data_IF_120367840552
#
_entry.id   IF_120367840552
#
_cell.length_a   1.000
_cell.length_b   1.000
_cell.length_c   1.000
_cell.angle_alpha   90.00
_cell.angle_beta   90.00
_cell.angle_gamma   90.00
#
_symmetry.space_group_name_H-M   'P 1'
#
loop_
_entity.id
_entity.type
_entity.pdbx_description
1 polymer ?
#
# COMPACT_ATOMS: atom_id res chain seq x y z
N UNK A 1 3.39 7.54 1.70
CA UNK A 1 4.87 6.72 2.00
C UNK A 1 5.86 8.02 2.83
N UNK A 2 6.35 8.39 2.87
CA UNK A 2 7.64 9.06 3.62
C UNK A 2 6.83 9.75 5.14
N UNK A 3 6.10 9.72 5.34
CA UNK A 3 5.19 9.97 6.52
C UNK A 3 5.26 8.60 7.23
N UNK A 4 4.96 7.45 6.70
CA UNK A 4 4.72 6.22 7.04
C UNK A 4 6.34 5.82 7.70
N UNK A 5 6.80 5.50 6.84
CA UNK A 5 8.68 5.90 6.97
C UNK A 5 9.08 6.73 8.12
N UNK A 6 8.61 7.76 8.47
CA UNK A 6 9.19 8.39 9.35
C UNK A 6 8.54 8.34 10.63
N UNK A 7 7.26 7.91 11.15
CA UNK A 7 6.62 7.53 12.35
C UNK A 7 6.71 6.25 12.25
N UNK A 8 7.56 4.90 11.86
CA UNK A 8 7.60 3.93 12.09
C UNK A 8 9.33 4.19 12.58
N UNK A 9 10.24 4.81 11.46
CA UNK A 9 11.28 5.37 12.14
C UNK A 9 11.18 5.39 13.93
N UNK A 10 10.39 6.84 14.20
CA UNK A 10 10.53 7.43 15.42
C UNK A 10 10.07 6.81 16.08
N UNK A 11 8.98 5.57 16.00
CA UNK A 11 8.66 4.27 17.08
C UNK A 11 9.80 3.55 17.62
N UNK A 12 10.56 2.72 16.62
CA UNK A 12 12.08 2.17 16.28
C UNK A 12 12.92 2.89 17.13
N UNK A 13 13.28 4.62 17.30
CA UNK A 13 14.30 5.02 17.72
C UNK A 13 13.96 5.68 19.49
N UNK A 14 13.12 5.35 19.97
CA UNK A 14 12.15 6.22 20.74
C UNK A 14 13.02 7.18 21.74
N UNK A 15 14.50 6.96 22.17
CA UNK A 15 15.29 7.63 22.92
C UNK A 15 16.08 8.71 22.18
N UNK A 16 16.31 8.38 20.58
CA UNK A 16 16.93 9.32 19.77
C UNK A 16 16.62 10.78 19.58
N UNK A 17 17.55 11.58 19.69
CA UNK A 17 17.38 12.85 18.80
C UNK A 17 16.41 12.72 17.40
N UNK A 18 15.97 13.46 17.23
CA UNK A 18 15.28 14.33 15.77
C UNK A 18 16.45 14.05 15.22
N UNK A 19 17.56 14.24 15.34
CA UNK A 19 18.86 14.33 14.28
C UNK A 19 19.06 12.96 13.86
N UNK A 20 19.00 12.12 14.58
CA UNK A 20 19.37 10.85 14.37
C UNK A 20 18.26 10.33 13.92
N UNK A 21 17.24 10.56 14.07
CA UNK A 21 15.25 9.86 13.58
C UNK A 21 15.79 10.71 11.70
N UNK A 22 15.72 11.66 11.79
CA UNK A 22 16.37 11.80 10.00
C UNK A 22 17.39 12.25 9.44
N UNK A 23 18.47 11.53 9.99
CA UNK A 23 19.86 11.47 9.67
C UNK A 23 19.73 11.25 7.73
N UNK A 24 20.63 11.84 7.65
CA UNK A 24 21.25 11.40 6.34
C UNK A 24 20.82 9.88 5.51
N UNK A 25 21.75 8.93 6.29
CA UNK A 25 20.92 7.60 5.56
C UNK A 25 19.05 7.07 5.14
N UNK A 26 18.62 7.69 6.96
CA UNK A 26 16.86 8.00 6.55
C UNK A 26 16.41 8.59 5.51
N UNK A 27 17.00 9.78 4.99
CA UNK A 27 16.77 10.61 4.02
C UNK A 27 16.79 9.79 2.61
N UNK A 28 18.20 9.21 2.86
CA UNK A 28 18.48 8.57 1.27
C UNK A 28 17.42 7.10 1.11
N UNK A 29 17.07 6.44 2.38
CA UNK A 29 16.05 5.58 2.25
C UNK A 29 14.51 6.13 1.60
N UNK A 30 14.41 7.32 2.00
CA UNK A 30 13.01 7.50 1.77
C UNK A 30 13.28 8.27 0.20
N UNK A 31 14.21 8.68 -0.19
CA UNK A 31 14.49 9.26 -1.78
C UNK A 31 14.57 7.87 -2.83
N UNK A 32 15.23 7.06 -2.14
CA UNK A 32 15.24 5.11 -2.77
C UNK A 32 14.01 4.79 -2.92
N UNK A 33 13.03 4.59 -2.01
CA UNK A 33 11.49 4.32 -1.90
C UNK A 33 11.34 5.12 -2.60
N UNK A 34 10.87 6.43 -2.99
CA UNK A 34 10.50 7.42 -3.59
C UNK A 34 10.75 7.13 -5.20
N UNK A 35 11.98 7.17 -5.36
CA UNK A 35 12.15 6.94 -7.00
C UNK A 35 11.87 5.22 -7.32
N UNK A 36 12.09 4.24 -5.87
CA UNK A 36 11.36 3.34 -7.11
C UNK A 36 9.76 3.06 -7.28
N UNK A 37 9.09 3.94 -6.59
CA UNK A 37 7.52 3.95 -6.38
C UNK A 37 7.26 4.95 -7.78
N UNK A 38 7.88 5.89 -7.67
CA UNK A 38 7.78 6.75 -8.94
C UNK A 38 7.86 6.17 -10.05
N UNK A 39 8.95 5.20 -10.30
CA UNK A 39 9.33 4.30 -11.41
C UNK A 39 7.98 3.32 -11.63
N UNK A 40 7.41 2.90 -10.12
CA UNK A 40 6.30 1.90 -10.36
C UNK A 40 4.83 2.24 -11.23
N UNK A 41 4.79 3.49 -10.54
CA UNK A 41 3.91 4.55 -11.10
C UNK A 41 3.90 4.93 -12.68
N UNK A 42 5.22 5.11 -13.31
CA UNK A 42 5.26 5.39 -14.73
C UNK A 42 5.36 4.01 -15.77
N UNK A 43 5.54 2.92 -15.12
CA UNK A 43 5.29 1.73 -15.69
C UNK A 43 3.89 1.22 -15.90
N UNK A 44 3.29 1.28 -14.88
CA UNK A 44 1.72 1.23 -14.85
C UNK A 44 1.34 1.78 -15.55
N UNK A 45 1.37 3.24 -15.41
CA UNK A 45 0.70 4.15 -16.31
C UNK A 45 0.90 3.97 -18.07
N UNK A 46 2.37 2.97 -18.09
CA UNK A 46 2.55 2.84 -19.42
C UNK A 46 1.95 2.02 -19.82
N UNK A 47 1.65 1.15 -19.05
CA UNK A 47 0.91 -0.16 -19.63
C UNK A 47 -0.28 -0.25 -19.47
N UNK A 48 -0.90 0.77 -18.70
CA UNK A 48 -2.74 0.81 -18.53
C UNK A 48 -2.97 1.93 -19.66
N UNK A 49 -2.04 2.86 -20.66
CA UNK A 49 -3.03 3.72 -21.32
C UNK A 49 -4.28 3.36 -22.21
N UNK A 50 -4.42 2.31 -22.72
CA UNK A 50 -5.73 1.30 -23.19
C UNK A 50 -7.00 1.64 -22.42
N UNK A 51 -6.56 1.08 -20.70
CA UNK A 51 -7.51 0.86 -20.04
C UNK A 51 -7.78 1.56 -19.09
N UNK A 52 -7.04 3.19 -19.05
CA UNK A 52 -7.01 4.26 -18.26
C UNK A 52 -7.63 5.28 -19.18
N UNK A 53 -7.39 4.66 -20.64
CA UNK A 53 -8.65 5.76 -21.96
C UNK A 53 -10.27 5.26 -21.30
N UNK A 54 -10.18 3.91 -21.04
CA UNK A 54 -11.74 3.83 -20.84
C UNK A 54 -11.86 4.14 -19.53
N UNK A 55 -11.70 3.85 -18.13
CA UNK A 55 -12.06 3.88 -17.03
C UNK A 55 -11.93 5.68 -16.71
N UNK A 56 -10.68 6.55 -17.00
CA UNK A 56 -10.27 7.57 -16.85
C UNK A 56 -9.38 8.06 -17.53
N UNK A 57 -10.43 8.80 -18.68
CA UNK A 57 -10.18 9.40 -20.45
C UNK A 57 -9.52 11.00 -19.41
N UNK A 58 -9.23 11.78 -18.56
CA UNK A 58 -9.10 12.68 -18.32
C UNK A 58 -7.96 12.98 -17.72
N UNK A 59 -7.79 11.93 -17.10
CA UNK A 59 -5.83 11.49 -16.28
C UNK A 59 -4.79 10.69 -17.15
N UNK A 60 -5.03 11.09 -18.23
CA UNK A 60 -3.86 10.10 -19.06
C UNK A 60 -2.79 11.21 -19.41
N UNK A 61 -1.88 10.85 -18.92
CA UNK A 61 -0.56 11.41 -19.31
C UNK A 61 0.30 10.73 -20.24
N UNK A 62 0.45 9.71 -20.34
CA UNK A 62 1.21 8.96 -21.40
C UNK A 62 0.29 8.70 -22.79
N UNK A 63 1.44 9.40 -23.65
CA UNK A 63 0.71 9.45 -25.31
C UNK A 63 0.08 10.38 -25.69
N UNK A 64 -0.43 11.55 -24.42
CA UNK A 64 -0.80 12.67 -24.22
C UNK A 64 0.26 13.64 -24.27
N UNK A 65 0.66 13.96 -22.96
CA UNK A 65 1.86 15.17 -22.57
C UNK A 65 3.03 13.98 -22.70
N UNK A 66 3.24 13.07 -22.55
CA UNK A 66 5.31 12.39 -22.48
C UNK A 66 4.72 11.21 -23.47
N UNK A 67 5.72 11.33 -24.22
CA UNK A 67 6.10 10.14 -25.44
C UNK A 67 6.10 8.98 -24.33
N UNK A 68 5.88 7.78 -24.57
CA UNK A 68 6.24 6.48 -24.23
C UNK A 68 7.20 6.63 -24.09
N UNK A 69 8.52 6.77 -25.09
CA UNK A 69 9.94 6.47 -24.63
C UNK A 69 10.82 7.38 -23.79
N UNK A 70 10.15 8.55 -23.19
CA UNK A 70 10.62 9.22 -22.35
C UNK A 70 10.12 8.91 -21.03
N UNK A 71 8.96 8.12 -21.53
CA UNK A 71 8.55 7.55 -19.40
C UNK A 71 9.04 6.37 -19.28
N UNK A 72 9.49 5.74 -20.19
CA UNK A 72 10.71 4.10 -20.33
C UNK A 72 11.61 4.68 -20.11
N UNK A 73 12.45 5.52 -20.04
CA UNK A 73 13.33 6.45 -19.85
C UNK A 73 13.14 6.66 -18.28
N UNK A 74 12.49 7.72 -18.12
CA UNK A 74 12.32 7.58 -16.59
C UNK A 74 12.33 7.02 -15.53
N UNK A 75 11.26 5.50 -16.06
CA UNK A 75 11.05 4.46 -15.30
C UNK A 75 12.21 3.82 -15.21
N UNK A 76 13.59 3.60 -16.03
CA UNK A 76 14.40 2.96 -15.90
C UNK A 76 15.36 3.56 -15.17
N UNK A 77 15.79 4.65 -15.64
CA UNK A 77 16.72 5.96 -14.41
C UNK A 77 16.26 5.69 -12.99
N UNK A 78 14.85 5.83 -12.97
CA UNK A 78 14.19 5.95 -11.77
C UNK A 78 14.33 4.72 -10.60
N UNK A 79 14.16 3.50 -11.34
CA UNK A 79 14.95 2.55 -10.74
C UNK A 79 16.03 2.21 -10.25
N UNK A 80 16.74 2.89 -11.35
CA UNK A 80 18.23 2.71 -11.34
C UNK A 80 19.22 3.10 -9.79
N UNK A 81 18.43 4.68 -9.91
CA UNK A 81 18.72 5.24 -8.88
C UNK A 81 18.42 4.67 -7.80
N UNK A 82 17.06 4.09 -7.38
CA UNK A 82 16.69 3.93 -6.42
C UNK A 82 16.98 2.73 -5.65
N UNK A 83 17.23 1.47 -6.76
CA UNK A 83 18.41 0.38 -6.43
C UNK A 83 19.52 0.58 -5.83
N UNK A 84 20.06 1.30 -6.78
CA UNK A 84 21.86 1.94 -5.94
C UNK A 84 21.71 2.82 -4.63
N UNK A 85 20.92 3.56 -4.42
CA UNK A 85 20.89 4.32 -3.43
C UNK A 85 20.55 3.52 -2.02
N UNK A 86 19.72 2.97 -2.28
CA UNK A 86 19.06 1.69 -1.35
C UNK A 86 20.39 0.64 -1.22
N UNK A 87 21.39 0.32 -2.38
CA UNK A 87 22.43 -0.63 -2.08
C UNK A 87 23.77 -0.05 -1.75
N UNK A 88 23.56 1.11 -1.20
CA UNK A 88 24.80 1.82 -0.74
C UNK A 88 24.34 2.05 0.69
N UNK A 89 22.78 2.06 1.29
CA UNK A 89 22.77 1.67 2.28
C UNK A 89 23.10 0.49 2.88
N UNK A 90 22.64 -0.33 2.38
CA UNK A 90 23.00 -1.75 2.73
C UNK A 90 22.62 -2.96 1.27
N UNK A 91 23.20 -3.56 1.03
CA UNK A 91 23.31 -4.42 0.43
C UNK A 91 21.68 -5.16 0.26
N UNK A 92 21.04 -5.58 1.57
CA UNK A 92 19.51 -6.17 1.61
C UNK A 92 18.87 -5.37 1.36
N UNK A 93 18.97 -3.94 1.76
CA UNK A 93 18.11 -3.13 0.71
C UNK A 93 17.72 -2.92 -0.31
N UNK A 94 19.31 -3.20 -1.01
CA UNK A 94 19.36 -2.72 -2.11
C UNK A 94 18.53 -4.24 -2.90
N UNK A 95 18.49 -5.19 -2.90
CA UNK A 95 18.09 -6.46 -3.20
C UNK A 95 16.48 -6.78 -2.92
N UNK A 96 16.09 -6.04 -1.70
CA UNK A 96 14.94 -5.21 -1.55
C UNK A 96 13.80 -4.33 -2.58
N UNK A 97 14.65 -3.54 -3.15
CA UNK A 97 14.54 -2.66 -3.78
C UNK A 97 14.65 -3.18 -5.09
N UNK A 98 15.33 -3.98 -5.64
CA UNK A 98 15.37 -4.64 -7.02
C UNK A 98 14.44 -5.50 -6.87
N UNK A 99 13.92 -6.43 -6.13
CA UNK A 99 12.12 -6.96 -5.70
C UNK A 99 11.41 -6.60 -5.46
N UNK A 100 11.19 -5.34 -5.36
CA UNK A 100 10.07 -4.41 -5.45
C UNK A 100 10.11 -3.57 -6.59
N UNK A 101 11.16 -3.43 -7.47
CA UNK A 101 10.84 -2.77 -9.02
C UNK A 101 10.62 -4.36 -9.87
N UNK A 102 11.33 -5.35 -9.88
CA UNK A 102 10.57 -6.58 -10.64
C UNK A 102 9.48 -6.74 -10.33
N UNK A 103 9.03 -6.79 -9.04
CA UNK A 103 7.65 -7.13 -8.80
C UNK A 103 6.00 -6.06 -9.27
N UNK A 104 6.51 -4.60 -9.06
CA UNK A 104 6.18 -3.35 -10.14
C UNK A 104 5.94 -3.68 -11.55
N UNK A 105 7.20 -3.85 -11.73
CA UNK A 105 7.25 -4.66 -13.36
C UNK A 105 6.32 -5.74 -14.22
N UNK A 106 6.86 -6.78 -12.88
CA UNK A 106 5.60 -7.47 -12.99
C UNK A 106 4.20 -7.57 -13.11
N UNK A 107 4.20 -6.86 -11.98
CA UNK A 107 2.66 -6.80 -12.00
C UNK A 107 2.09 -5.60 -13.08
N UNK A 108 2.56 -4.65 -13.67
CA UNK A 108 1.92 -4.04 -15.19
C UNK A 108 1.96 -4.68 -15.99
N UNK A 109 2.79 -5.88 -16.31
CA UNK A 109 2.97 -6.59 -17.03
C UNK A 109 2.09 -7.83 -17.06
N UNK A 110 1.69 -8.23 -16.80
CA UNK A 110 1.18 -10.08 -15.97
C UNK A 110 0.19 -9.63 -14.96
N UNK A 111 0.59 -9.59 -14.13
CA UNK A 111 0.09 -9.89 -12.33
C UNK A 111 -0.84 -9.29 -12.48
N UNK A 112 -1.23 -7.92 -12.62
CA UNK A 112 -2.49 -7.04 -12.91
C UNK A 112 -3.81 -8.09 -13.57
N UNK A 113 -3.89 -8.71 -15.01
CA UNK A 113 -4.25 -9.60 -15.39
C UNK A 113 -4.53 -10.80 -14.81
N UNK A 114 -4.00 -11.08 -13.65
CA UNK A 114 -4.66 -12.46 -12.88
C UNK A 114 -5.06 -12.35 -12.06
N UNK A 115 -6.19 -12.80 -11.97
CA UNK A 115 -7.21 -12.62 -10.04
C UNK A 115 -6.22 -13.01 -8.96
N UNK A 116 -6.57 -12.05 -7.91
CA UNK A 116 -5.42 -12.16 -6.48
C UNK A 116 -3.76 -12.12 -6.74
N UNK A 117 -3.28 -12.03 -7.98
CA UNK A 117 -2.08 -12.04 -8.31
C UNK A 117 -1.27 -10.29 -7.76
N UNK A 118 -2.31 -9.70 -9.05
CA UNK A 118 -2.36 -8.55 -8.62
C UNK A 118 -2.07 -7.99 -7.68
N UNK A 119 -3.45 -8.05 -6.93
CA UNK A 119 -3.56 -7.21 -5.62
C UNK A 119 -3.02 -7.76 -4.20
N UNK A 120 -2.24 -8.81 -4.58
CA UNK A 120 -1.17 -9.74 -3.75
C UNK A 120 0.04 -8.91 -4.28
N UNK A 121 0.54 -8.37 -5.40
CA UNK A 121 1.89 -7.83 -5.59
C UNK A 121 1.87 -6.43 -4.51
N UNK A 122 0.86 -5.54 -5.07
CA UNK A 122 0.75 -4.43 -4.60
C UNK A 122 0.88 -4.46 -2.99
N UNK A 123 -0.04 -5.21 -1.98
CA UNK A 123 -0.51 -5.63 -0.61
C UNK A 123 0.80 -5.82 -0.17
N UNK A 124 1.57 -6.83 -1.04
CA UNK A 124 2.90 -7.34 -0.52
C UNK A 124 3.99 -6.11 -0.58
N UNK A 125 4.28 -4.86 -1.61
CA UNK A 125 5.15 -3.84 -2.09
C UNK A 125 4.46 -3.00 -0.67
N UNK A 126 3.40 -2.82 -0.65
CA UNK A 126 2.95 -2.01 1.13
C UNK A 126 3.04 -2.44 2.52
N UNK A 127 2.94 -3.92 2.77
CA UNK A 127 3.66 -4.33 3.67
C UNK A 127 5.34 -4.20 3.87
N UNK A 128 6.15 -4.62 2.53
CA UNK A 128 7.42 -4.16 2.65
C UNK A 128 7.71 -3.17 2.95
N UNK A 129 7.42 -2.00 2.44
CA UNK A 129 7.28 -0.37 2.90
C UNK A 129 7.37 -0.04 4.53
N UNK A 130 6.26 -0.97 4.79
CA UNK A 130 5.91 -0.82 6.23
C UNK A 130 7.74 -0.98 7.21
N UNK A 131 8.13 -2.16 6.79
CA UNK A 131 9.28 -2.72 7.20
C UNK A 131 10.80 -2.29 6.63
N UNK A 132 11.04 -1.17 6.10
CA UNK A 132 12.08 -0.67 5.07
C UNK A 132 12.62 0.25 6.62
N UNK A 133 12.24 0.89 7.07
CA UNK A 133 12.74 1.49 8.75
C UNK A 133 13.11 0.79 9.59
N UNK A 134 12.94 -0.44 9.99
CA UNK A 134 13.61 -1.40 10.72
C UNK A 134 14.43 -2.24 10.01
N UNK A 135 14.07 -2.58 8.67
CA UNK A 135 15.15 -3.08 7.56
C UNK A 135 16.76 -2.19 7.77
N UNK A 136 16.69 -1.33 7.74
CA UNK A 136 17.60 0.27 7.93
C UNK A 136 17.99 0.16 9.09
N UNK A 137 17.56 0.44 10.49
CA UNK A 137 17.56 0.36 11.37
C UNK A 137 18.10 -0.87 11.94
N UNK A 138 17.86 -1.86 11.80
CA UNK A 138 18.00 -3.52 12.38
C UNK A 138 18.03 -3.37 14.10
N UNK A 139 16.88 -3.02 14.31
CA UNK A 139 16.82 -2.72 15.86
C UNK A 139 16.51 -3.95 16.92
N UNK A 140 15.80 -4.90 15.85
CA UNK A 140 14.84 -6.50 16.12
C UNK A 140 13.49 -6.53 16.75
N UNK A 141 12.98 -4.94 16.69
CA UNK A 141 11.60 -4.83 17.44
C UNK A 141 10.67 -5.12 16.06
N UNK A 142 9.52 -6.25 16.94
CA UNK A 142 8.73 -6.65 16.20
C UNK A 142 7.42 -5.77 15.85
N UNK A 143 7.48 -4.62 16.50
CA UNK A 143 6.07 -3.86 16.67
C UNK A 143 5.78 -3.49 15.15
N UNK A 144 6.93 -2.99 14.30
CA UNK A 144 6.15 -2.67 12.55
C UNK A 144 5.85 -4.17 11.80
N UNK A 145 6.15 -4.88 12.39
CA UNK A 145 5.17 -6.34 11.36
C UNK A 145 3.64 -6.37 11.95
N UNK A 146 3.15 -5.96 12.44
CA UNK A 146 1.46 -6.06 12.97
C UNK A 146 0.99 -4.73 12.01
N UNK A 147 1.43 -3.48 12.21
CA UNK A 147 1.57 -2.52 10.98
C UNK A 147 1.41 -3.15 9.64
N UNK A 148 2.62 -3.90 9.10
CA UNK A 148 2.74 -4.20 7.60
C UNK A 148 1.74 -5.58 7.21
N UNK A 149 1.14 -6.10 8.29
CA UNK A 149 0.38 -7.78 8.34
C UNK A 149 -0.89 -6.28 8.02
N UNK A 150 -1.13 -5.64 8.63
CA UNK A 150 -2.50 -4.28 9.07
C UNK A 150 -2.23 -3.81 7.25
N UNK A 151 -1.27 -2.95 6.90
CA UNK A 151 -0.74 -2.76 5.85
C UNK A 151 -1.21 -3.40 4.75
N UNK A 152 -0.81 -4.96 4.73
CA UNK A 152 -0.86 -5.89 3.78
C UNK A 152 -2.62 -5.86 3.16
N UNK A 153 -3.29 -6.67 4.33
CA UNK A 153 -4.41 -6.88 4.50
C UNK A 153 -5.58 -5.75 4.07
N UNK A 154 -5.51 -4.50 4.44
CA UNK A 154 -6.45 -3.02 3.88
C UNK A 154 -6.11 -2.89 2.21
N UNK A 155 -4.56 -2.86 2.00
CA UNK A 155 -4.51 -3.13 0.78
C UNK A 155 -5.29 -4.30 -0.36
N UNK A 156 -5.15 -5.43 0.47
CA UNK A 156 -5.62 -6.50 0.00
C UNK A 156 -7.42 -6.04 -0.70
N UNK A 157 -7.95 -5.59 0.33
CA UNK A 157 -9.52 -4.92 0.47
C UNK A 157 -9.56 -3.90 -0.78
N UNK A 158 -8.86 -2.92 -0.70
CA UNK A 158 -8.78 -1.76 -1.57
C UNK A 158 -8.41 -2.26 -3.14
N UNK A 159 -7.23 -3.35 -3.37
CA UNK A 159 -6.85 -3.70 -4.46
C UNK A 159 -8.57 -4.23 -5.21
N UNK A 160 -9.20 -5.51 -4.29
CA UNK A 160 -10.19 -5.92 -5.17
C UNK A 160 -11.31 -4.71 -5.01
N UNK A 161 -11.19 -4.18 -4.28
CA UNK A 161 -12.38 -2.81 -4.50
C UNK A 161 -12.26 -2.18 -5.83
N UNK A 162 -10.96 -1.98 -5.67
CA UNK A 162 -10.63 -1.23 -7.34
C UNK A 162 -10.85 -1.93 -8.28
N UNK A 163 -10.27 -3.32 -8.37
CA UNK A 163 -11.20 -4.07 -9.61
C UNK A 163 -12.82 -3.55 -10.25
N UNK A 164 -13.05 -3.89 -8.87
CA UNK A 164 -14.66 -3.45 -8.92
C UNK A 164 -15.15 -2.36 -9.71
N UNK A 165 -14.24 -1.36 -9.23
CA UNK A 165 -14.59 0.03 -9.72
C UNK A 165 -14.06 0.28 -11.62
N UNK A 166 -13.01 -0.84 -11.64
CA UNK A 166 -12.30 -0.69 -12.95
C UNK A 166 -12.62 -1.69 -14.02
N UNK A 167 -13.26 -2.50 -13.91
CA UNK A 167 -14.10 -3.48 -14.11
C UNK A 167 -14.34 -3.60 -15.52
N UNK A 168 -14.94 -2.42 -16.36
CA UNK A 168 -15.34 -2.06 -17.24
C UNK A 168 -14.34 -2.04 -18.13
N UNK A 169 -13.12 -1.08 -18.04
CA UNK A 169 -12.13 -0.89 -18.67
C UNK A 169 -11.27 -2.57 -19.03
N UNK A 170 -11.24 -3.04 -17.55
CA UNK A 170 -10.45 -4.04 -17.10
C UNK A 170 -10.88 -5.63 -18.66
N UNK A 171 -12.29 -5.52 -18.55
CA UNK A 171 -13.21 -6.72 -19.19
C UNK A 171 -12.57 -6.47 -20.98
N UNK A 172 -12.57 -5.20 -21.17
CA UNK A 172 -12.18 -4.97 -22.67
C UNK A 172 -10.60 -4.86 -23.32
N UNK A 173 -10.13 -5.18 -22.18
CA UNK A 173 -8.25 -5.39 -22.56
C UNK A 173 -7.77 -6.82 -21.93
N UNK A 174 -8.56 -8.07 -21.59
CA UNK A 174 -7.74 -9.57 -21.41
C UNK A 174 -7.85 -10.19 -20.01
N UNK A 175 -7.90 -8.67 -19.19
CA UNK A 175 -7.93 -9.03 -17.88
C UNK A 175 -9.30 -9.55 -16.99
N UNK A 176 -8.33 -11.12 -16.49
CA UNK A 176 -8.75 -11.65 -15.72
C UNK A 176 -9.17 -11.84 -14.15
N UNK A 177 -9.32 -10.46 -13.61
CA UNK A 177 -9.49 -10.37 -12.39
C UNK A 177 -10.60 -10.85 -11.55
N UNK A 178 -11.11 -10.80 -10.12
CA UNK A 178 -11.83 -11.43 -9.66
C UNK A 178 -12.97 -10.86 -9.63
N UNK A 179 -13.59 -9.75 -10.17
CA UNK A 179 -15.14 -9.67 -10.29
C UNK A 179 -15.22 -10.01 -11.74
N UNK A 180 -14.30 -10.12 -12.83
CA UNK A 180 -14.35 -10.64 -13.79
C UNK A 180 -14.76 -12.17 -13.85
N UNK A 181 -13.62 -12.90 -13.50
CA UNK A 181 -14.28 -14.57 -13.24
C UNK A 181 -15.27 -14.85 -12.62
N UNK A 182 -15.32 -13.95 -11.63
CA UNK A 182 -16.54 -14.72 -10.46
C UNK A 182 -17.09 -13.49 -10.22
N UNK A 183 -17.60 -12.72 -10.37
CA UNK A 183 -18.55 -11.50 -10.06
C UNK A 183 -18.66 -10.97 -9.18
N UNK A 184 -19.08 -9.68 -9.60
CA UNK A 184 -19.35 -8.45 -8.18
C UNK A 184 -19.39 -9.29 -6.84
N UNK A 185 -20.12 -9.77 -7.02
CA UNK A 185 -20.39 -10.80 -5.10
C UNK A 185 -19.80 -11.18 -4.49
N UNK A 186 -18.85 -12.12 -5.58
CA UNK A 186 -18.27 -13.16 -4.76
C UNK A 186 -16.92 -12.06 -5.14
N UNK A 187 -16.48 -11.38 -5.43
CA UNK A 187 -15.41 -10.30 -5.20
C UNK A 187 -14.98 -9.71 -3.68
N UNK A 188 -16.73 -8.84 -3.58
CA UNK A 188 -16.91 -8.34 -2.63
C UNK A 188 -16.96 -9.82 -1.06
N UNK A 189 -17.66 -10.87 -1.48
CA UNK A 189 -16.96 -11.67 -0.33
C UNK A 189 -15.44 -11.64 -0.03
N UNK A 190 -14.47 -12.03 -1.12
CA UNK A 190 -13.13 -12.29 -0.84
C UNK A 190 -12.53 -10.97 -0.42
N UNK A 191 -13.13 -9.53 -0.68
CA UNK A 191 -12.78 -8.27 0.17
C UNK A 191 -13.09 -8.16 1.52
N UNK A 192 -14.55 -8.94 1.80
CA UNK A 192 -14.72 -8.72 3.16
C UNK A 192 -14.46 -9.86 4.00
N UNK A 193 -13.49 -11.17 3.90
CA UNK A 193 -13.06 -12.13 4.08
C UNK A 193 -11.16 -11.40 4.56
N UNK A 194 -10.94 -10.61 3.63
CA UNK A 194 -9.52 -9.57 4.17
C UNK A 194 -9.85 -8.76 5.62
N UNK A 195 -11.03 -8.26 5.06
CA UNK A 195 -11.40 -6.90 5.94
C UNK A 195 -11.57 -7.05 7.23
N UNK A 196 -12.12 -8.62 7.31
CA UNK A 196 -12.85 -9.65 8.54
C UNK A 196 -11.20 -9.61 9.46
N UNK A 197 -10.59 -10.22 8.78
CA UNK A 197 -9.26 -10.56 8.97
C UNK A 197 -8.21 -9.29 9.78
N UNK A 198 -8.89 -8.18 8.78
CA UNK A 198 -8.17 -6.69 9.59
C UNK A 198 -8.39 -6.17 10.54
N UNK A 199 -9.95 -6.48 10.99
CA UNK A 199 -10.76 -6.10 12.19
C UNK A 199 -10.75 -7.07 13.04
N UNK A 200 -10.02 -8.52 13.04
CA UNK A 200 -9.65 -9.50 13.88
C UNK A 200 -8.02 -9.22 14.29
N UNK A 201 -7.39 -8.58 13.38
CA UNK A 201 -5.56 -8.25 14.10
C UNK A 201 -5.83 -6.81 14.54
N UNK A 202 -6.54 -5.79 14.41
CA UNK A 202 -6.49 -4.03 14.90
C UNK A 202 -7.34 -4.43 16.17
N UNK A 203 -8.48 -5.47 16.48
CA UNK A 203 -9.35 -5.71 17.57
C UNK A 203 -8.31 -6.19 18.73
N UNK A 204 -7.52 -7.28 18.22
CA UNK A 204 -6.73 -8.11 19.20
C UNK A 204 -5.73 -7.15 19.72
N UNK A 205 -4.72 -5.85 19.07
CA UNK A 205 -4.06 -4.79 18.93
C UNK A 205 -4.74 -3.81 20.34
N UNK A 206 -6.24 -3.60 20.20
CA UNK A 206 -6.77 -2.67 20.83
C UNK A 206 -7.23 -3.21 22.19
N UNK A 207 -7.50 -4.58 21.97
CA UNK A 207 -7.61 -5.12 23.55
C UNK A 207 -7.06 -5.31 24.10
N UNK A 208 -5.41 -5.73 23.74
CA UNK A 208 -3.91 -5.60 24.42
C UNK A 208 -3.75 -4.22 24.70
N UNK A 209 -3.68 -2.86 24.13
CA UNK A 209 -3.33 -2.10 24.02
C UNK A 209 -4.18 -1.60 25.83
N UNK A 210 -5.78 -1.41 25.85
CA UNK A 210 -6.29 -1.33 27.16
C UNK A 210 -5.57 -2.88 28.23
N UNK A 211 -5.80 -3.81 28.02
CA UNK A 211 -4.67 -4.41 29.09
C UNK A 211 -3.57 -4.01 29.75
N UNK A 212 -2.88 -3.56 28.83
CA UNK A 212 -1.32 -3.15 28.96
C UNK A 212 -1.13 -1.39 29.21
N UNK A 213 -2.41 -0.40 29.60
CA UNK A 213 -2.40 0.33 30.21
C UNK A 213 -2.46 1.82 28.65
N UNK A 214 -2.09 1.39 27.76
CA UNK A 214 -1.90 2.07 26.66
C UNK A 214 -3.56 2.63 25.71
N UNK A 215 -4.00 3.42 26.71
CA UNK A 215 -5.12 3.52 26.72
C UNK A 215 -5.70 4.58 25.37
N UNK A 216 -4.66 5.59 25.35
CA UNK A 216 -4.43 6.29 24.01
C UNK A 216 -4.61 5.87 22.52
N UNK A 217 -3.87 4.44 22.46
CA UNK A 217 -3.67 3.69 21.48
C UNK A 217 -4.66 3.00 21.13
N UNK A 218 -5.29 2.38 22.61
CA UNK A 218 -6.59 1.27 22.07
C UNK A 218 -7.94 2.41 21.71
N UNK A 219 -7.88 3.40 22.52
CA UNK A 219 -9.01 4.53 22.15
C UNK A 219 -9.10 4.98 20.72
N UNK A 220 -7.65 5.00 20.01
CA UNK A 220 -7.67 5.89 18.74
C UNK A 220 -8.00 4.68 17.83
N UNK A 221 -7.66 3.63 18.11
CA UNK A 221 -7.64 2.02 16.69
C UNK A 221 -8.91 2.01 17.28
N UNK A 222 -10.29 1.73 18.13
CA UNK A 222 -11.55 1.99 18.34
C UNK A 222 -12.05 2.93 17.26
N UNK A 223 -11.86 3.75 17.55
CA UNK A 223 -12.70 5.28 17.06
C UNK A 223 -12.57 5.43 15.38
N UNK A 224 -11.07 5.34 15.05
CA UNK A 224 -10.68 5.91 13.87
C UNK A 224 -10.10 4.38 13.10
N UNK A 225 -10.02 3.29 13.55
CA UNK A 225 -9.99 2.16 12.59
C UNK A 225 -11.03 1.15 12.59
N UNK A 226 -11.76 0.80 13.39
CA UNK A 226 -12.66 -0.31 13.52
C UNK A 226 -13.78 -0.01 13.19
N UNK A 227 -14.25 1.15 13.91
CA UNK A 227 -15.37 2.12 14.10
C UNK A 227 -15.73 1.96 11.84
N UNK A 228 -15.14 2.50 11.29
CA UNK A 228 -14.27 3.08 10.01
C UNK A 228 -15.14 1.60 9.11
N UNK A 229 -13.63 0.67 9.80
CA UNK A 229 -13.88 -0.83 9.06
C UNK A 229 -15.31 -1.44 9.06
N UNK A 230 -15.79 -1.41 10.02
CA UNK A 230 -17.44 -1.91 10.33
C UNK A 230 -18.37 -1.13 9.44
N UNK A 231 -18.25 -0.07 9.14
CA UNK A 231 -18.58 1.23 8.23
C UNK A 231 -18.67 0.84 6.91
N UNK A 232 -17.30 0.68 6.56
CA UNK A 232 -16.90 0.17 5.23
C UNK A 232 -17.41 -1.51 5.08
N UNK A 233 -17.92 -2.28 6.03
CA UNK A 233 -18.12 -3.48 5.78
C UNK A 233 -19.49 -3.60 5.36
N UNK A 234 -20.49 -2.88 5.93
CA UNK A 234 -22.15 -2.52 5.77
C UNK A 234 -21.87 -1.74 4.26
N UNK A 235 -21.19 -0.69 3.94
CA UNK A 235 -21.40 -0.08 3.05
C UNK A 235 -20.77 -1.17 1.28
N UNK A 236 -20.12 -1.98 1.97
CA UNK A 236 -19.60 -2.99 0.70
C UNK A 236 -20.66 -3.79 0.52
N UNK A 237 -21.12 -4.69 1.63
CA UNK A 237 -22.17 -5.06 1.30
C UNK A 237 -23.38 -4.61 -0.18
N UNK A 238 -23.53 -3.06 0.79
CA UNK A 238 -24.22 -2.74 -0.53
C UNK A 238 -24.42 -2.06 -1.86
N UNK A 239 -22.87 -1.98 -1.90
CA UNK A 239 -22.58 -1.37 -2.83
C UNK A 239 -22.31 -2.23 -4.35
N UNK A 240 -23.06 -1.60 -5.17
CA UNK A 240 -23.62 -2.15 -6.37
C UNK A 240 -23.39 -1.61 -7.66
N UNK A 241 -23.29 -0.06 -7.38
CA UNK A 241 -22.54 0.98 -8.50
C UNK A 241 -21.18 1.77 -8.57
N UNK A 242 -20.48 1.52 -9.59
CA UNK A 242 -18.83 2.18 -9.59
C UNK A 242 -18.81 3.04 -8.69
N UNK A 243 -19.66 4.19 -8.70
CA UNK A 243 -19.43 5.51 -7.40
C UNK A 243 -19.35 4.75 -6.21
N UNK A 244 -19.70 4.03 -5.49
CA UNK A 244 -19.73 3.36 -4.36
C UNK A 244 -18.10 2.89 -4.27
N UNK A 245 -17.69 1.71 -4.99
CA UNK A 245 -16.34 1.02 -5.03
C UNK A 245 -15.68 2.07 -5.11
N UNK A 246 -15.81 3.70 -5.70
CA UNK A 246 -14.95 4.69 -5.44
C UNK A 246 -14.90 5.13 -4.12
N UNK A 247 -15.84 5.71 -3.80
CA UNK A 247 -15.94 6.08 -2.62
C UNK A 247 -15.50 4.89 -1.47
N UNK A 248 -15.59 3.70 -1.70
CA UNK A 248 -14.89 2.58 -0.81
C UNK A 248 -13.40 2.25 -0.66
N UNK A 249 -12.88 2.21 -2.19
CA UNK A 249 -11.70 2.92 -2.31
C UNK A 249 -11.15 4.16 -1.79
N UNK A 250 -11.35 5.03 -1.39
CA UNK A 250 -10.97 6.31 -0.96
C UNK A 250 -11.45 6.26 0.63
N UNK A 251 -12.51 5.53 0.64
CA UNK A 251 -12.40 5.21 2.64
C UNK A 251 -11.33 4.40 3.04
N UNK A 252 -10.67 3.40 2.35
CA UNK A 252 -9.31 2.61 2.43
C UNK A 252 -8.16 3.78 3.10
N UNK A 253 -8.44 4.69 2.17
CA UNK A 253 -7.14 5.23 1.88
C UNK A 253 -7.87 6.22 3.53
N UNK A 254 -8.58 6.63 4.06
CA UNK A 254 -8.72 7.35 5.21
C UNK A 254 -8.01 6.45 6.47
N UNK A 255 -9.09 5.27 6.03
CA UNK A 255 -8.13 4.15 7.41
C UNK A 255 -7.01 3.78 7.20
N UNK A 256 -6.41 3.56 5.88
CA UNK A 256 -4.61 3.63 6.09
C UNK A 256 -3.90 5.08 6.57
N UNK A 257 -4.12 6.02 6.42
CA UNK A 257 -3.89 7.22 6.92
C UNK A 257 -4.26 7.13 8.68
N UNK A 258 -5.66 6.76 9.02
CA UNK A 258 -5.52 6.81 10.44
C UNK A 258 -4.84 5.69 11.31
N UNK A 259 -4.87 4.35 10.39
CA UNK A 259 -4.01 3.61 11.00
C UNK A 259 -2.17 3.94 10.58
N UNK A 260 -1.90 4.82 10.03
CA UNK A 260 -0.08 4.93 10.36
C UNK A 260 -0.25 6.29 11.28
N UNK A 261 -1.43 6.98 11.35
CA UNK A 261 -1.01 7.72 12.19
C UNK A 261 -1.21 7.57 14.10
N UNK A 262 -1.44 6.16 13.88
CA UNK A 262 -1.53 5.36 15.66
C UNK A 262 -0.52 4.80 15.85
N UNK A 263 0.51 4.85 14.77
CA UNK A 263 2.13 4.26 15.08
C UNK A 263 2.55 5.05 16.05
N UNK A 264 2.79 6.38 16.02
CA UNK A 264 3.56 7.35 17.55
C UNK A 264 2.75 6.97 18.79
N UNK A 265 1.27 6.46 19.06
CA UNK A 265 0.51 5.52 19.93
C UNK A 265 1.13 4.61 20.84
N UNK A 266 1.64 4.02 20.02
CA UNK A 266 2.06 2.62 20.23
C UNK A 266 3.90 2.49 20.80
N UNK A 267 4.79 3.82 21.59
CA UNK A 267 5.89 4.18 21.25
C UNK A 267 5.65 4.68 22.50
N UNK A 268 4.12 5.05 23.15
CA UNK A 268 4.05 6.60 24.51
C UNK A 268 3.02 5.54 25.14
N UNK A 269 3.74 5.07 26.63
CA UNK A 269 3.21 4.69 28.09
C UNK A 269 3.04 5.24 28.59
#
# INVERSE_FOLDING_TARGET
MGLCLLLVRATLLPTASWRVVVASPFALLVLATLCVSAAGYIINDYYDVKIDAVNRPGQLVIGRLINRRHAMMAHLILSGIGIVVAGVLSPLLGLVHVGSALLLWGYSVRFKRVALAGNASIATLTAALVLLPELQARTGQSGPWGYALAAFLLTMVREIVKDVEDMRGDAQHDCRTLPILWGVSRAKWVAGAFLLCLLLLTGGVALEAFRTGYLWLGGWLVVFCLLPMLGMGYRLRRADRRRHFAQLSAWCKWIMLAGVLSIPLSAIA
#
